data_IF_667800113875
#
_entry.id   IF_667800113875
#
_cell.length_a   1.000
_cell.length_b   1.000
_cell.length_c   1.000
_cell.angle_alpha   90.00
_cell.angle_beta   90.00
_cell.angle_gamma   90.00
#
_symmetry.space_group_name_H-M   'P 1'
#
loop_
_entity.id
_entity.type
_entity.pdbx_description
1 polymer ?
#
# COMPACT_ATOMS: atom_id res chain seq x y z
N UNK A 1 -1.52 16.53 7.27
CA UNK A 1 -0.98 14.71 6.48
C UNK A 1 -0.57 14.02 8.38
N UNK A 2 -0.76 12.75 7.96
CA UNK A 2 -0.60 12.18 9.20
C UNK A 2 0.34 11.14 8.58
N UNK A 3 1.52 11.06 9.28
CA UNK A 3 2.38 9.58 8.25
C UNK A 3 1.73 8.54 9.40
N UNK A 4 2.24 7.65 8.56
CA UNK A 4 1.36 5.84 8.52
C UNK A 4 2.52 4.94 7.68
N UNK A 5 2.44 3.74 9.25
CA UNK A 5 2.96 2.76 8.77
C UNK A 5 2.15 1.61 8.55
N UNK A 6 2.53 0.58 7.35
CA UNK A 6 1.86 -0.60 7.11
C UNK A 6 2.47 -1.48 8.28
N UNK A 7 1.28 -1.37 9.52
CA UNK A 7 0.99 -2.43 10.19
C UNK A 7 0.92 -3.85 10.01
N UNK A 8 0.32 -4.25 8.92
CA UNK A 8 0.37 -5.35 8.01
C UNK A 8 -1.06 -6.04 7.46
N UNK A 9 -1.23 -6.90 7.40
CA UNK A 9 -2.67 -7.43 6.76
C UNK A 9 -3.30 -8.38 7.30
N UNK A 10 -5.05 -7.95 7.25
CA UNK A 10 -6.20 -9.07 7.64
C UNK A 10 -7.19 -9.50 6.90
N UNK A 11 -8.19 -10.55 7.03
CA UNK A 11 -8.77 -10.89 5.69
C UNK A 11 -10.14 -10.66 6.60
N UNK A 12 -10.96 -10.17 5.79
CA UNK A 12 -12.34 -9.83 6.38
C UNK A 12 -13.73 -11.48 6.11
N UNK A 13 -13.68 -11.97 7.40
CA UNK A 13 -14.42 -13.08 6.90
C UNK A 13 -15.93 -13.57 6.10
N UNK A 14 -16.25 -12.00 6.40
CA UNK A 14 -17.95 -11.78 5.26
C UNK A 14 -17.58 -11.56 4.59
N UNK A 15 -16.54 -10.96 4.01
CA UNK A 15 -16.43 -10.69 2.34
C UNK A 15 -15.69 -11.55 1.83
N UNK A 16 -14.47 -12.15 2.35
CA UNK A 16 -13.41 -12.62 1.69
C UNK A 16 -11.95 -11.77 1.57
N UNK A 17 -12.37 -10.70 2.08
CA UNK A 17 -11.23 -10.08 1.11
C UNK A 17 -10.33 -9.33 2.19
N UNK A 18 -9.01 -9.35 1.50
CA UNK A 18 -7.79 -8.60 2.44
C UNK A 18 -7.93 -7.10 2.95
N UNK A 19 -7.52 -7.09 4.10
CA UNK A 19 -7.62 -5.60 4.28
C UNK A 19 -6.06 -5.28 4.41
N UNK A 20 -6.01 -3.64 4.28
CA UNK A 20 -4.54 -3.48 4.89
C UNK A 20 -4.63 -2.59 5.78
N UNK A 21 -3.80 -2.46 6.74
CA UNK A 21 -4.26 -1.67 8.01
C UNK A 21 -2.78 -0.94 8.18
N UNK A 22 -3.03 0.46 8.10
CA UNK A 22 -2.16 1.32 8.63
C UNK A 22 -2.27 1.76 9.87
N UNK A 23 -1.31 2.17 10.17
CA UNK A 23 -1.05 2.38 11.69
C UNK A 23 -0.48 3.82 11.71
N UNK A 24 -1.10 4.87 12.37
CA UNK A 24 -0.76 6.16 12.43
C UNK A 24 1.00 6.10 13.36
N UNK A 25 2.21 6.69 12.77
CA UNK A 25 3.30 7.19 13.46
C UNK A 25 3.10 7.86 14.60
N UNK A 26 3.26 8.06 15.95
CA UNK A 26 3.97 8.77 16.84
C UNK A 26 2.20 8.17 18.38
N UNK A 27 2.23 9.37 19.25
CA UNK A 27 2.05 8.76 20.39
C UNK A 27 0.36 8.14 20.31
N UNK A 28 -0.28 8.28 18.99
CA UNK A 28 -1.64 8.30 18.71
C UNK A 28 -1.61 6.88 17.91
N UNK A 29 -1.97 5.95 18.21
CA UNK A 29 -2.32 4.24 17.79
C UNK A 29 -3.68 4.30 17.29
N UNK A 30 -3.69 4.87 16.21
CA UNK A 30 -4.75 5.09 15.37
C UNK A 30 -4.68 3.87 14.45
N UNK A 31 -5.49 2.93 13.73
CA UNK A 31 -5.51 2.23 13.05
C UNK A 31 -6.75 2.39 11.94
N UNK A 32 -6.02 2.74 10.28
CA UNK A 32 -7.04 3.00 8.98
C UNK A 32 -6.86 1.79 8.20
N UNK A 33 -8.26 0.81 8.11
CA UNK A 33 -8.49 -0.19 7.39
C UNK A 33 -8.70 0.17 5.70
N UNK A 34 -7.71 0.01 4.92
CA UNK A 34 -8.37 -0.24 3.82
C UNK A 34 -8.37 -1.50 3.08
N UNK A 35 -9.52 -1.55 2.49
CA UNK A 35 -9.71 -3.12 1.85
C UNK A 35 -9.34 -2.88 0.12
N UNK A 36 -8.76 -3.76 -0.09
CA UNK A 36 -7.76 -4.01 -1.31
C UNK A 36 -8.32 -5.47 -1.58
N UNK A 37 -7.97 -5.62 -3.18
CA UNK A 37 -8.18 -7.25 -3.96
C UNK A 37 -6.60 -7.74 -3.68
N UNK A 38 -7.48 -9.36 -3.75
CA UNK A 38 -6.16 -10.07 -3.39
C UNK A 38 -4.90 -10.01 -4.27
N UNK A 39 -4.70 -9.45 -5.39
CA UNK A 39 -3.55 -9.22 -6.51
C UNK A 39 -2.74 -8.06 -5.69
N UNK A 40 -3.55 -6.82 -5.14
CA UNK A 40 -3.06 -5.74 -4.64
C UNK A 40 -2.03 -6.16 -3.08
N UNK A 41 -2.96 -7.38 -2.16
CA UNK A 41 -2.52 -7.45 -1.34
C UNK A 41 -1.07 -8.66 -1.42
N UNK A 42 -1.09 -9.31 -2.50
CA UNK A 42 -0.15 -9.84 -2.89
C UNK A 42 1.30 -9.20 -2.94
N UNK A 43 1.45 -8.31 -3.79
CA UNK A 43 2.03 -7.27 -4.91
C UNK A 43 2.75 -6.50 -3.05
N UNK A 44 2.02 -5.84 -2.49
CA UNK A 44 2.25 -5.12 -0.86
C UNK A 44 3.39 -6.14 -0.40
N UNK A 45 2.71 -7.14 0.01
CA UNK A 45 3.70 -8.14 0.93
C UNK A 45 4.78 -8.44 0.39
N UNK A 46 5.03 -8.72 -1.25
CA UNK A 46 5.68 -9.17 -1.65
C UNK A 46 6.72 -7.99 -1.37
N UNK A 47 6.57 -6.50 -2.06
CA UNK A 47 7.32 -5.38 -1.51
C UNK A 47 7.84 -5.19 -0.32
N UNK A 48 7.12 -5.18 0.77
CA UNK A 48 7.55 -5.13 2.13
C UNK A 48 8.29 -6.18 2.49
N UNK A 49 8.55 -7.78 1.68
CA UNK A 49 9.40 -8.79 2.16
C UNK A 49 10.89 -8.63 1.14
N UNK A 50 10.66 -7.59 0.21
CA UNK A 50 11.93 -7.39 -0.78
C UNK A 50 12.23 -8.88 -1.40
N UNK A 51 11.22 -9.34 -1.79
CA UNK A 51 11.43 -10.66 -2.23
C UNK A 51 11.77 -10.04 -3.88
N UNK A 52 12.97 -10.80 -3.97
CA UNK A 52 13.53 -10.78 -5.47
C UNK A 52 12.64 -11.46 -7.26
N UNK A 53 12.65 -11.32 -7.78
CA UNK A 53 11.95 -11.51 -8.95
C UNK A 53 13.13 -11.85 -10.43
N UNK A 54 13.19 -13.08 -11.06
CA UNK A 54 14.11 -12.97 -11.84
C UNK A 54 13.62 -11.87 -13.19
N UNK A 55 12.51 -11.11 -13.35
CA UNK A 55 12.15 -9.84 -13.89
C UNK A 55 11.51 -9.13 -13.24
N UNK A 56 11.38 -7.54 -13.35
CA UNK A 56 10.52 -6.59 -12.68
C UNK A 56 9.46 -6.98 -13.48
N UNK A 57 8.33 -7.23 -11.84
CA UNK A 57 6.84 -6.97 -12.03
C UNK A 57 6.52 -5.37 -12.23
N UNK A 58 5.13 -5.22 -12.56
CA UNK A 58 4.30 -4.01 -12.28
C UNK A 58 5.11 -2.81 -11.50
N UNK A 59 5.38 -2.93 -10.06
CA UNK A 59 5.30 -1.83 -9.47
C UNK A 59 7.00 -1.35 -9.11
N UNK A 60 7.87 -2.77 -9.57
CA UNK A 60 9.59 -2.32 -10.32
C UNK A 60 9.56 -1.85 -11.44
N UNK A 61 8.93 -1.91 -12.54
CA UNK A 61 8.86 -1.56 -13.72
C UNK A 61 8.32 0.46 -13.56
N UNK A 62 7.34 0.80 -12.82
CA UNK A 62 6.83 1.29 -12.69
C UNK A 62 8.08 2.29 -11.78
N UNK A 63 8.72 1.98 -11.00
CA UNK A 63 9.92 2.80 -10.43
C UNK A 63 10.93 2.91 -11.24
N UNK A 64 10.89 1.87 -12.06
CA UNK A 64 12.58 1.84 -13.03
C UNK A 64 12.18 2.80 -14.13
N UNK A 65 10.43 3.39 -14.56
CA UNK A 65 9.86 4.12 -15.46
C UNK A 65 10.49 5.72 -14.24
N UNK A 66 9.89 5.61 -13.59
CA UNK A 66 9.92 7.34 -12.74
C UNK A 66 11.85 7.39 -12.23
N UNK A 67 12.51 6.45 -12.66
CA UNK A 67 13.75 6.85 -12.01
C UNK A 67 14.60 6.76 -13.51
N UNK A 68 14.45 6.12 -14.82
CA UNK A 68 14.70 6.42 -15.79
C UNK A 68 14.76 7.54 -16.56
N UNK A 69 13.36 8.48 -16.09
CA UNK A 69 12.97 10.18 -16.56
C UNK A 69 13.87 10.90 -15.43
N UNK A 70 14.66 10.39 -14.62
CA UNK A 70 15.40 11.42 -14.10
C UNK A 70 13.97 11.84 -12.70
N UNK A 71 13.46 11.04 -12.36
CA UNK A 71 12.81 11.51 -11.12
C UNK A 71 12.38 10.05 -9.85
N UNK A 72 11.96 10.96 -8.98
CA UNK A 72 11.81 10.24 -7.49
C UNK A 72 10.27 10.11 -7.16
N UNK A 73 10.05 9.10 -5.91
CA UNK A 73 8.68 8.87 -5.86
C UNK A 73 8.86 9.60 -4.37
N UNK A 74 8.47 10.85 -3.91
CA UNK A 74 8.46 11.42 -2.48
C UNK A 74 7.87 11.03 -1.56
N UNK A 75 6.32 11.06 -2.07
CA UNK A 75 5.51 10.33 -1.08
C UNK A 75 3.93 9.79 -1.79
N UNK A 76 3.08 9.28 -1.32
CA UNK A 76 1.76 8.86 -1.62
C UNK A 76 0.88 9.53 -0.24
N UNK A 77 0.12 9.83 -1.17
CA UNK A 77 -1.38 10.75 0.00
C UNK A 77 -2.83 10.16 -0.13
N UNK A 78 -3.10 9.41 0.78
CA UNK A 78 -4.40 9.48 0.56
C UNK A 78 -5.25 10.81 1.23
N UNK A 79 -6.07 11.29 0.62
CA UNK A 79 -6.60 12.66 0.44
C UNK A 79 -8.33 12.56 0.97
N UNK A 80 -8.94 11.83 -0.10
CA UNK A 80 -10.06 11.27 0.10
C UNK A 80 -10.76 10.41 0.56
N UNK A 81 -11.82 9.68 1.00
CA UNK A 81 -12.94 8.68 0.90
C UNK A 81 -14.10 9.38 0.30
N UNK A 82 -14.70 9.05 -0.68
CA UNK A 82 -15.98 9.07 -1.39
C UNK A 82 -16.32 7.67 -1.58
N UNK A 83 -17.57 7.36 -1.35
CA UNK A 83 -18.70 6.11 -1.72
C UNK A 83 -18.22 4.76 -0.87
N UNK A 84 -16.68 4.66 0.22
CA UNK A 84 -16.08 3.93 0.45
C UNK A 84 -14.94 3.85 -0.50
N UNK A 85 -14.58 4.71 -1.43
CA UNK A 85 -13.23 4.11 -2.19
C UNK A 85 -12.43 5.59 -1.77
N UNK A 86 -10.93 4.85 -1.32
CA UNK A 86 -10.56 5.65 -0.93
C UNK A 86 -9.44 6.11 -2.13
N UNK A 87 -8.79 7.44 -2.10
CA UNK A 87 -8.27 8.63 -3.14
C UNK A 87 -6.91 8.83 -2.37
N UNK A 88 -5.86 8.60 -3.41
CA UNK A 88 -4.35 8.97 -3.12
C UNK A 88 -3.37 8.76 -4.66
#
# INVERSE_FOLDING_TARGET
MIEVKVLGFARDKERDAPILLLEEEGEARRVLPIWIGEYEADAIIRGLNNLPYPRPLTHELIVSIIKGLGFELMKVEVTKLVNGTYYA
#
